data_IF_094572002629
#
_entry.id   IF_094572002629
#
_cell.length_a   1.000
_cell.length_b   1.000
_cell.length_c   1.000
_cell.angle_alpha   90.00
_cell.angle_beta   90.00
_cell.angle_gamma   90.00
#
_symmetry.space_group_name_H-M   'P 1'
#
loop_
_entity.id
_entity.type
_entity.pdbx_description
1 polymer ?
#
# COMPACT_ATOMS: atom_id res chain seq x y z
N UNK A 1 -28.08 -60.24 -16.69
CA UNK A 1 -26.43 -59.23 -15.99
C UNK A 1 -27.31 -57.52 -16.38
N UNK A 2 -27.88 -56.96 -15.75
CA UNK A 2 -28.18 -55.69 -16.20
C UNK A 2 -27.17 -54.90 -16.19
N UNK A 3 -26.71 -54.13 -17.02
CA UNK A 3 -26.13 -52.99 -16.81
C UNK A 3 -26.26 -51.44 -16.77
N UNK A 4 -26.47 -51.08 -15.34
CA UNK A 4 -27.23 -49.73 -15.32
C UNK A 4 -26.11 -48.57 -14.73
N UNK A 5 -25.86 -47.73 -16.24
CA UNK A 5 -25.13 -46.18 -16.44
C UNK A 5 -25.69 -45.46 -15.73
N UNK A 6 -24.88 -45.27 -14.88
CA UNK A 6 -25.29 -44.17 -13.53
C UNK A 6 -24.23 -42.67 -13.95
N UNK A 7 -24.84 -42.14 -14.96
CA UNK A 7 -24.47 -40.76 -15.01
C UNK A 7 -24.01 -39.45 -14.66
N UNK A 8 -23.20 -39.16 -13.65
CA UNK A 8 -22.47 -38.37 -12.87
C UNK A 8 -22.81 -37.02 -13.75
N UNK A 9 -23.84 -35.72 -12.72
CA UNK A 9 -23.78 -34.92 -13.40
C UNK A 9 -23.27 -34.09 -12.74
N UNK A 10 -22.12 -33.34 -13.16
CA UNK A 10 -21.09 -32.27 -12.91
C UNK A 10 -21.97 -30.97 -12.73
N UNK A 11 -22.32 -30.55 -11.15
CA UNK A 11 -23.15 -29.24 -11.00
C UNK A 11 -22.17 -28.34 -10.84
N UNK A 12 -21.98 -27.53 -11.64
CA UNK A 12 -21.21 -26.15 -12.14
C UNK A 12 -22.18 -25.15 -11.02
N UNK A 13 -21.58 -24.83 -9.94
CA UNK A 13 -21.79 -23.58 -8.90
C UNK A 13 -21.47 -22.54 -9.43
N UNK A 14 -21.79 -21.75 -10.44
CA UNK A 14 -21.43 -20.75 -10.87
C UNK A 14 -21.47 -19.44 -9.84
N UNK A 15 -20.85 -19.51 -9.03
CA UNK A 15 -20.91 -17.71 -7.87
C UNK A 15 -20.43 -16.65 -9.39
N UNK A 16 -21.79 -15.98 -9.42
CA UNK A 16 -21.76 -14.64 -10.22
C UNK A 16 -21.83 -13.93 -8.71
N UNK A 17 -20.53 -13.58 -8.27
CA UNK A 17 -20.41 -12.95 -7.01
C UNK A 17 -20.21 -11.44 -7.42
N UNK A 18 -21.33 -10.66 -7.95
CA UNK A 18 -21.42 -9.33 -8.55
C UNK A 18 -20.97 -8.58 -7.41
N UNK A 19 -19.68 -8.21 -7.85
CA UNK A 19 -18.93 -6.87 -7.58
C UNK A 19 -19.19 -5.56 -7.73
N UNK A 20 -19.91 -5.46 -6.86
CA UNK A 20 -20.67 -3.99 -6.63
C UNK A 20 -19.65 -3.11 -7.01
N UNK A 21 -19.67 -2.24 -8.02
CA UNK A 21 -18.61 -1.03 -8.21
C UNK A 21 -18.88 0.24 -7.28
N UNK A 22 -18.38 -0.03 -5.93
CA UNK A 22 -18.71 1.46 -5.17
C UNK A 22 -18.14 2.12 -5.59
N UNK A 23 -18.83 2.88 -6.33
CA UNK A 23 -18.38 4.48 -6.33
C UNK A 23 -17.94 5.22 -5.50
N UNK A 24 -16.65 4.85 -4.81
CA UNK A 24 -16.07 5.63 -3.69
C UNK A 24 -16.03 6.84 -4.33
N UNK A 25 -16.94 8.15 -3.00
CA UNK A 25 -16.23 9.12 -3.46
C UNK A 25 -15.13 9.30 -2.72
N UNK A 26 -14.37 9.31 -3.34
CA UNK A 26 -12.72 9.94 -3.37
C UNK A 26 -12.70 11.27 -2.76
N UNK A 27 -12.44 11.22 -1.21
CA UNK A 27 -12.48 12.02 -0.52
C UNK A 27 -11.22 13.19 -1.07
N UNK A 28 -10.85 14.24 -1.00
CA UNK A 28 -9.62 14.88 -1.00
C UNK A 28 -8.40 14.44 0.20
N UNK A 29 -7.54 13.78 -0.37
CA UNK A 29 -6.64 13.08 0.62
C UNK A 29 -5.56 14.34 1.11
N UNK A 30 -5.61 14.84 2.35
CA UNK A 30 -4.82 15.72 3.03
C UNK A 30 -3.29 15.77 3.28
N UNK A 31 -2.42 15.79 1.91
CA UNK A 31 -1.03 16.10 1.98
C UNK A 31 -0.32 16.24 2.84
N UNK A 32 -0.99 17.50 3.44
CA UNK A 32 -0.03 18.49 4.38
C UNK A 32 0.11 17.46 5.54
N UNK A 33 -0.97 16.84 5.79
CA UNK A 33 -1.41 16.04 7.23
C UNK A 33 -0.76 14.61 7.09
N UNK A 34 -0.87 14.38 5.91
CA UNK A 34 -0.10 12.68 5.50
C UNK A 34 1.42 13.05 5.82
N UNK A 35 2.06 13.84 5.43
CA UNK A 35 3.71 14.82 5.18
C UNK A 35 4.03 14.32 6.84
N UNK A 36 2.98 15.31 7.45
CA UNK A 36 3.05 15.19 9.01
C UNK A 36 2.95 14.44 9.37
N UNK A 37 2.27 13.45 9.70
CA UNK A 37 1.85 11.80 9.71
C UNK A 37 3.36 10.61 10.00
N UNK A 38 3.65 10.81 8.63
CA UNK A 38 4.52 9.83 7.92
C UNK A 38 6.21 10.85 8.75
N UNK A 39 6.49 11.86 8.67
CA UNK A 39 7.58 12.75 9.02
C UNK A 39 7.53 12.53 10.87
N UNK A 40 6.24 12.43 11.80
CA UNK A 40 6.31 11.69 13.02
C UNK A 40 6.89 10.43 13.24
N UNK A 41 6.66 9.78 12.02
CA UNK A 41 6.75 8.16 11.95
C UNK A 41 8.25 7.46 11.78
N UNK A 42 8.99 8.48 11.18
CA UNK A 42 10.74 8.65 10.56
C UNK A 42 11.11 9.39 12.28
N UNK A 43 10.62 9.92 12.34
CA UNK A 43 11.25 10.66 14.03
C UNK A 43 10.64 9.36 15.52
N UNK A 44 9.67 9.01 15.45
CA UNK A 44 9.83 7.98 16.50
C UNK A 44 10.54 6.69 16.42
N UNK A 45 10.80 5.80 14.73
CA UNK A 45 11.34 4.90 14.80
C UNK A 45 12.73 4.61 14.99
N UNK A 46 13.27 4.37 16.21
CA UNK A 46 14.81 3.78 16.54
C UNK A 46 15.27 2.89 15.60
N UNK A 47 16.43 3.18 14.96
CA UNK A 47 17.20 2.70 14.24
C UNK A 47 17.37 2.61 12.56
N UNK A 48 15.65 2.05 11.83
CA UNK A 48 15.33 1.81 10.91
C UNK A 48 16.72 2.33 10.02
N UNK A 49 16.51 4.35 9.75
CA UNK A 49 17.53 4.72 8.30
C UNK A 49 18.27 6.08 8.96
N UNK A 50 18.38 6.40 10.01
CA UNK A 50 18.91 7.28 10.53
C UNK A 50 17.78 8.99 10.52
N UNK A 51 18.49 9.85 10.68
CA UNK A 51 17.61 11.00 10.66
C UNK A 51 17.47 10.95 8.84
N UNK A 52 16.37 11.56 8.12
CA UNK A 52 15.88 11.86 6.80
C UNK A 52 15.23 12.72 6.57
N UNK A 53 15.39 13.55 5.64
CA UNK A 53 13.60 14.97 5.67
C UNK A 53 13.65 14.27 4.03
N UNK A 54 12.14 15.00 4.25
CA UNK A 54 10.87 14.76 3.29
C UNK A 54 11.11 16.15 2.57
N UNK A 55 11.48 15.86 1.25
CA UNK A 55 11.38 17.24 0.35
C UNK A 55 10.42 17.04 -0.35
N UNK A 56 9.99 15.99 -1.41
CA UNK A 56 8.95 15.64 -1.71
C UNK A 56 7.59 14.55 -1.49
N UNK A 57 6.34 14.85 -1.83
CA UNK A 57 5.55 13.75 -1.82
C UNK A 57 5.39 13.12 -3.59
N UNK A 58 4.79 12.30 -3.93
CA UNK A 58 4.43 11.88 -4.64
C UNK A 58 2.95 11.49 -5.08
N UNK A 59 2.44 10.14 -5.66
CA UNK A 59 0.74 9.55 -5.00
C UNK A 59 0.56 9.54 -3.97
N UNK A 60 -0.24 10.19 -3.54
CA UNK A 60 -0.90 10.16 -2.30
C UNK A 60 -2.55 9.55 -2.13
N UNK A 61 -2.50 8.55 -1.37
CA UNK A 61 -3.89 7.86 -1.64
C UNK A 61 -4.12 7.74 0.16
N UNK A 62 -5.34 7.10 0.49
CA UNK A 62 -5.80 6.86 1.71
C UNK A 62 -4.64 5.81 2.30
N UNK A 63 -4.51 4.82 1.87
CA UNK A 63 -3.93 4.00 1.78
C UNK A 63 -2.38 3.89 1.89
N UNK A 64 -1.86 4.76 0.95
CA UNK A 64 -0.27 4.39 0.64
C UNK A 64 -0.05 5.79 0.09
N UNK A 65 1.15 6.13 0.27
CA UNK A 65 1.78 7.19 -0.25
C UNK A 65 3.52 7.41 -0.41
N UNK A 66 3.85 8.00 -1.87
CA UNK A 66 5.15 7.85 -2.56
C UNK A 66 5.84 9.10 -1.57
N UNK A 67 6.83 8.88 -0.99
CA UNK A 67 7.83 9.74 -0.30
C UNK A 67 9.12 9.83 -0.98
N UNK A 68 9.55 10.93 -1.06
CA UNK A 68 10.83 11.26 -1.35
C UNK A 68 11.75 11.83 -0.35
N UNK A 69 12.94 11.43 0.21
CA UNK A 69 13.10 11.73 1.02
C UNK A 69 14.76 12.06 0.86
N UNK A 70 15.46 12.71 1.91
CA UNK A 70 16.86 12.71 1.51
C UNK A 70 17.78 12.36 2.94
N UNK A 71 18.56 11.46 2.79
CA UNK A 71 19.45 10.76 4.25
C UNK A 71 20.87 11.42 4.15
N UNK A 72 21.31 11.05 5.21
CA UNK A 72 23.07 11.19 4.61
C UNK A 72 23.60 10.70 3.63
N UNK A 73 23.20 9.19 3.45
CA UNK A 73 23.28 8.25 2.14
C UNK A 73 22.75 8.65 0.92
N UNK A 74 22.16 9.72 0.67
CA UNK A 74 21.75 10.24 -0.66
C UNK A 74 20.11 10.98 -0.44
N UNK A 75 19.46 10.28 -1.59
CA UNK A 75 17.97 10.76 -2.32
C UNK A 75 17.51 9.04 -2.22
N UNK A 76 16.06 9.15 -1.42
CA UNK A 76 15.31 8.02 -1.66
C UNK A 76 14.00 7.71 -2.07
N UNK A 77 13.34 7.19 -2.77
CA UNK A 77 11.98 7.22 -2.81
C UNK A 77 11.38 6.39 -2.22
N UNK A 78 10.62 5.89 -1.22
CA UNK A 78 10.14 5.47 -0.15
C UNK A 78 8.38 5.29 -0.52
N UNK A 79 8.24 3.76 -0.54
CA UNK A 79 6.57 3.70 -0.49
C UNK A 79 6.33 3.67 1.08
N UNK A 80 5.47 4.14 1.31
CA UNK A 80 4.91 4.42 3.21
C UNK A 80 3.04 3.76 3.04
N UNK A 81 3.01 2.89 3.68
CA UNK A 81 1.76 1.97 3.71
C UNK A 81 0.97 2.28 4.99
N UNK A 82 -0.73 2.78 4.85
CA UNK A 82 -1.21 3.30 6.27
C UNK A 82 -1.61 1.92 6.62
N UNK A 83 -1.46 1.27 7.75
CA UNK A 83 -1.65 0.04 9.03
C UNK A 83 -2.53 0.40 10.01
N UNK A 84 -2.38 -0.59 11.17
CA UNK A 84 -3.25 -0.19 11.99
C UNK A 84 -2.96 0.88 13.19
N UNK A 85 -1.33 0.76 13.02
CA UNK A 85 -0.25 1.27 13.47
C UNK A 85 0.21 2.62 13.19
N UNK A 86 -0.44 3.20 12.11
CA UNK A 86 -0.41 4.56 11.06
C UNK A 86 0.50 4.05 10.10
N UNK A 87 1.22 5.28 9.55
CA UNK A 87 2.06 4.70 8.35
C UNK A 87 3.57 4.30 8.90
N UNK A 88 3.78 2.95 7.98
CA UNK A 88 4.97 2.72 7.92
C UNK A 88 5.60 2.14 6.57
N UNK A 89 6.89 2.64 6.30
CA UNK A 89 7.83 2.06 5.48
C UNK A 89 7.12 0.59 4.81
N UNK A 90 7.15 0.67 3.53
CA UNK A 90 7.31 -0.67 3.02
C UNK A 90 8.49 -0.78 2.38
N UNK A 91 8.97 -1.86 3.14
CA UNK A 91 10.94 -2.36 2.97
C UNK A 91 10.76 -2.84 1.54
N UNK A 92 10.04 -3.31 1.07
CA UNK A 92 9.95 -3.88 -0.58
C UNK A 92 10.06 -3.40 -1.31
N UNK A 93 9.56 -2.13 -1.09
CA UNK A 93 9.69 -0.95 -2.44
C UNK A 93 10.53 0.33 -1.45
N UNK A 94 11.47 0.16 -1.12
CA UNK A 94 12.93 1.02 -0.63
C UNK A 94 13.73 0.90 -1.74
N UNK A 95 13.56 1.53 -2.72
CA UNK A 95 14.33 1.50 -4.36
C UNK A 95 15.63 2.65 -4.07
N UNK A 96 16.81 2.06 -3.55
CA UNK A 96 17.79 3.42 -3.55
C UNK A 96 17.88 4.43 -5.05
N UNK A 97 17.25 5.54 -5.10
CA UNK A 97 17.47 6.05 -6.32
C UNK A 97 18.82 6.57 -6.42
N UNK A 98 19.31 5.97 -7.90
CA UNK A 98 20.52 6.18 -7.74
C UNK A 98 20.55 7.70 -8.80
N UNK A 99 21.76 8.35 -8.83
CA UNK A 99 21.95 9.63 -9.27
C UNK A 99 21.65 9.43 -10.86
#
# INVERSE_FOLDING_TARGET
MKAVVFAFIVSLSACATTSTTSQSKSHPVNVAAVRTEIKSAIEAAPGDAGPRTIYSMGKVTQESAVVYTEASSGRHEEMWMKGPQGWKLNESHAVAAAR
#
